data_IF_789189495405
#
_entry.id   IF_789189495405
#
_cell.length_a   1.000
_cell.length_b   1.000
_cell.length_c   1.000
_cell.angle_alpha   90.00
_cell.angle_beta   90.00
_cell.angle_gamma   90.00
#
_symmetry.space_group_name_H-M   'P 1'
#
loop_
_entity.id
_entity.type
_entity.pdbx_description
1 polymer ?
#
# COMPACT_ATOMS: atom_id res chain seq x y z
N UNK A 1 32.06 -23.10 -29.85
CA UNK A 1 31.87 -23.29 -28.58
C UNK A 1 31.50 -21.51 -28.08
N UNK A 2 30.31 -20.75 -28.11
CA UNK A 2 30.24 -19.92 -27.51
C UNK A 2 30.47 -19.13 -26.15
N UNK A 3 31.39 -18.85 -25.99
CA UNK A 3 32.21 -18.08 -24.55
C UNK A 3 30.90 -17.44 -24.01
N UNK A 4 30.08 -18.16 -23.29
CA UNK A 4 29.11 -16.89 -22.44
C UNK A 4 30.03 -16.61 -21.45
N UNK A 5 29.32 -14.94 -21.92
CA UNK A 5 29.86 -13.98 -21.06
C UNK A 5 29.49 -14.13 -19.63
N UNK A 6 30.40 -14.48 -18.93
CA UNK A 6 30.35 -14.43 -17.25
C UNK A 6 29.27 -13.28 -16.84
N UNK A 7 28.00 -13.19 -16.71
CA UNK A 7 27.96 -12.82 -15.34
C UNK A 7 28.05 -11.41 -14.63
N UNK A 8 27.38 -10.45 -15.66
CA UNK A 8 26.63 -9.33 -14.89
C UNK A 8 25.41 -9.73 -13.78
N UNK A 9 26.07 -10.03 -12.85
CA UNK A 9 25.22 -10.33 -11.30
C UNK A 9 23.87 -9.25 -11.60
N UNK A 10 23.15 -9.11 -11.78
CA UNK A 10 22.20 -8.44 -11.85
C UNK A 10 21.41 -8.70 -10.73
N UNK A 11 22.26 -7.62 -9.66
CA UNK A 11 21.89 -6.93 -8.57
C UNK A 11 21.66 -5.80 -8.35
N UNK A 12 20.36 -5.53 -6.96
CA UNK A 12 20.40 -4.08 -6.58
C UNK A 12 21.24 -3.11 -6.29
N UNK A 13 21.57 -2.12 -6.47
CA UNK A 13 22.84 -1.28 -6.25
C UNK A 13 21.50 -0.42 -4.50
N UNK A 14 22.77 -0.18 -3.35
CA UNK A 14 22.09 -0.17 -1.97
C UNK A 14 21.10 1.32 -2.26
N UNK A 15 21.18 1.81 -2.81
CA UNK A 15 20.30 3.36 -3.83
C UNK A 15 18.96 2.70 -4.24
N UNK A 16 19.08 1.82 -4.80
CA UNK A 16 18.34 1.11 -5.69
C UNK A 16 17.49 0.28 -4.65
N UNK A 17 18.29 0.09 -3.80
CA UNK A 17 17.32 -0.78 -2.83
C UNK A 17 16.46 0.04 -1.57
N UNK A 18 17.37 1.07 -1.32
CA UNK A 18 16.50 2.41 -0.46
C UNK A 18 15.26 2.66 -0.85
N UNK A 19 15.68 3.27 -2.83
CA UNK A 19 14.38 3.21 -3.03
C UNK A 19 12.90 2.21 -3.03
N UNK A 20 13.76 1.02 -3.59
CA UNK A 20 12.84 0.01 -3.02
C UNK A 20 12.13 -0.38 -1.66
N UNK A 21 12.97 0.14 -0.47
CA UNK A 21 12.43 0.31 1.20
C UNK A 21 11.63 1.53 1.29
N UNK A 22 11.76 2.54 1.00
CA UNK A 22 10.84 3.79 0.86
C UNK A 22 9.78 3.72 0.27
N UNK A 23 9.59 3.21 -0.84
CA UNK A 23 8.34 2.70 -1.85
C UNK A 23 7.32 1.93 -1.31
N UNK A 24 8.10 0.70 -0.04
CA UNK A 24 7.31 0.14 0.61
C UNK A 24 6.72 0.63 1.95
N UNK A 25 7.06 1.42 2.69
CA UNK A 25 6.69 2.49 3.64
C UNK A 25 5.88 3.28 3.07
N UNK A 26 5.96 4.31 2.16
CA UNK A 26 4.86 5.14 1.51
C UNK A 26 3.72 4.01 1.14
N UNK A 27 4.14 3.43 0.46
CA UNK A 27 3.02 2.27 -0.09
C UNK A 27 1.82 2.18 1.31
N UNK A 28 2.39 1.69 2.34
CA UNK A 28 2.13 1.03 3.83
C UNK A 28 1.34 2.27 4.21
N UNK A 29 1.92 3.48 4.53
CA UNK A 29 1.44 4.81 4.55
C UNK A 29 0.04 5.29 4.53
N UNK A 30 0.35 5.06 2.74
CA UNK A 30 -0.69 5.79 1.81
C UNK A 30 -1.98 4.70 1.73
N UNK A 31 -1.85 2.97 1.70
CA UNK A 31 -2.94 2.19 1.94
C UNK A 31 -3.63 1.90 3.13
N UNK A 32 -2.59 2.48 4.39
CA UNK A 32 -3.40 1.90 5.53
C UNK A 32 -3.13 0.86 5.84
N UNK A 33 -2.28 -0.20 4.61
CA UNK A 33 -2.62 -1.61 5.01
C UNK A 33 -0.80 -2.20 5.26
N UNK A 34 -0.35 -3.19 5.65
CA UNK A 34 0.97 -3.58 5.90
C UNK A 34 1.48 -4.08 4.25
N UNK A 35 2.68 -2.93 3.52
CA UNK A 35 3.24 -3.49 2.68
C UNK A 35 4.55 -4.06 2.64
N UNK A 36 4.69 -5.07 2.62
CA UNK A 36 6.18 -5.97 2.57
C UNK A 36 6.86 -6.08 0.77
N UNK A 37 8.40 -5.42 1.26
CA UNK A 37 8.92 -5.59 -0.33
C UNK A 37 10.04 -6.47 0.60
N UNK A 38 9.92 -7.65 -0.38
CA UNK A 38 10.83 -8.93 0.40
C UNK A 38 11.73 -8.67 -1.29
N UNK A 39 12.99 -8.80 -0.70
CA UNK A 39 14.34 -9.34 -1.99
C UNK A 39 14.66 -10.64 -1.75
N UNK A 40 14.39 -11.22 -3.08
CA UNK A 40 14.65 -12.51 -3.28
C UNK A 40 15.15 -12.77 -4.76
N UNK A 41 15.69 -13.95 -5.56
CA UNK A 41 16.32 -14.03 -6.50
C UNK A 41 15.73 -15.35 -7.35
N UNK A 42 15.54 -14.77 -8.66
CA UNK A 42 14.76 -15.94 -9.31
C UNK A 42 15.73 -17.43 -9.66
N UNK A 43 14.88 -18.51 -10.13
CA UNK A 43 15.61 -19.34 -10.59
C UNK A 43 16.79 -19.26 -11.49
N UNK A 44 16.96 -18.09 -12.20
CA UNK A 44 17.87 -17.63 -13.31
C UNK A 44 18.89 -16.95 -12.31
N UNK A 45 19.12 -16.10 -11.36
CA UNK A 45 20.13 -15.87 -10.79
C UNK A 45 19.96 -14.26 -10.33
N UNK A 46 18.85 -13.85 -10.74
CA UNK A 46 18.38 -12.37 -10.78
C UNK A 46 17.50 -11.49 -9.77
N UNK A 47 18.22 -11.08 -9.19
CA UNK A 47 17.42 -9.98 -7.96
C UNK A 47 15.95 -9.70 -8.98
N UNK A 48 15.22 -9.74 -7.66
CA UNK A 48 13.49 -9.75 -7.50
C UNK A 48 13.32 -8.60 -6.33
N UNK A 49 12.25 -7.86 -6.67
CA UNK A 49 11.89 -6.98 -5.47
C UNK A 49 10.25 -7.36 -5.59
N UNK A 50 9.55 -8.18 -4.54
CA UNK A 50 8.26 -8.42 -4.31
C UNK A 50 7.64 -7.52 -3.57
N UNK A 51 6.75 -6.51 -4.30
CA UNK A 51 5.00 -5.91 -3.06
C UNK A 51 4.40 -6.56 -2.61
N UNK A 52 4.41 -6.50 -1.64
CA UNK A 52 2.91 -7.59 -1.66
C UNK A 52 1.80 -7.65 -0.49
N UNK A 53 1.02 -7.17 -0.40
CA UNK A 53 0.21 -6.66 1.36
C UNK A 53 0.18 -8.20 2.02
N UNK A 54 0.09 -7.76 3.35
CA UNK A 54 -0.43 -8.50 4.50
C UNK A 54 -1.77 -8.80 4.35
N UNK A 55 -2.25 -10.01 4.27
CA UNK A 55 -3.65 -10.34 4.23
C UNK A 55 -3.33 -10.17 6.15
N UNK A 56 -4.48 -9.98 6.73
CA UNK A 56 -4.83 -10.08 8.25
C UNK A 56 -4.82 -11.33 8.56
N UNK A 57 -4.03 -11.65 10.03
CA UNK A 57 -4.16 -12.81 10.55
C UNK A 57 -5.16 -12.83 11.91
N UNK A 58 -6.00 -12.20 12.01
CA UNK A 58 -6.85 -11.62 12.95
C UNK A 58 -7.92 -13.10 12.53
N UNK A 59 -8.33 -13.30 11.72
CA UNK A 59 -9.42 -14.14 10.96
C UNK A 59 -8.87 -15.44 11.61
N UNK A 60 -7.48 -16.00 11.61
CA UNK A 60 -6.96 -17.28 12.02
C UNK A 60 -6.54 -17.37 13.75
N UNK A 61 -6.24 -16.00 14.23
CA UNK A 61 -5.84 -16.61 15.48
C UNK A 61 -6.88 -15.88 16.88
N UNK A 62 -7.99 -15.61 16.39
CA UNK A 62 -9.24 -15.49 17.64
C UNK A 62 -9.63 -17.11 18.49
N UNK A 63 -8.78 -17.47 19.23
CA UNK A 63 -8.87 -18.69 20.29
C UNK A 63 -8.42 -20.01 19.75
N UNK A 64 -7.61 -20.52 20.38
CA UNK A 64 -7.14 -21.91 20.49
C UNK A 64 -7.79 -22.46 21.21
N UNK A 65 -9.35 -21.99 21.89
CA UNK A 65 -9.61 -22.78 22.89
C UNK A 65 -10.86 -23.83 22.67
N UNK A 66 -11.42 -23.60 21.76
CA UNK A 66 -12.57 -24.41 21.36
C UNK A 66 -12.15 -25.03 19.41
N UNK A 67 -11.00 -25.93 19.81
CA UNK A 67 -10.68 -26.87 18.93
C UNK A 67 -11.64 -28.41 18.70
N UNK A 68 -13.12 -27.92 18.60
CA UNK A 68 -13.99 -29.49 18.82
C UNK A 68 -14.68 -28.62 17.15
N UNK A 69 -15.08 -29.76 16.32
CA UNK A 69 -15.79 -29.41 15.11
C UNK A 69 -15.66 -28.54 14.42
N UNK A 70 -14.63 -28.77 13.39
CA UNK A 70 -14.92 -28.58 11.70
C UNK A 70 -15.53 -26.97 11.79
N UNK A 71 -15.17 -26.28 12.10
CA UNK A 71 -15.28 -24.91 11.54
C UNK A 71 -14.52 -24.28 10.12
N UNK A 72 -15.47 -24.04 8.90
CA UNK A 72 -14.92 -23.73 7.66
C UNK A 72 -14.30 -22.06 8.26
N UNK A 73 -13.09 -21.99 8.26
CA UNK A 73 -12.56 -20.76 7.91
C UNK A 73 -13.31 -20.25 7.35
N UNK A 74 -13.58 -18.41 8.28
CA UNK A 74 -14.72 -17.89 7.62
C UNK A 74 -13.91 -17.12 6.63
N UNK A 75 -14.79 -17.37 5.53
CA UNK A 75 -14.33 -16.70 4.28
C UNK A 75 -14.50 -15.08 4.46
N UNK A 76 -13.30 -14.24 4.22
CA UNK A 76 -13.02 -12.85 3.95
C UNK A 76 -13.46 -12.87 2.52
N UNK A 77 -15.07 -12.55 2.28
CA UNK A 77 -15.54 -12.29 1.02
C UNK A 77 -14.77 -11.47 0.47
N UNK A 78 -13.64 -11.60 0.47
CA UNK A 78 -12.90 -10.91 -0.60
C UNK A 78 -12.35 -11.28 -1.35
N UNK A 79 -12.19 -13.21 -1.06
CA UNK A 79 -11.50 -13.71 -1.88
C UNK A 79 -11.50 -14.03 -3.58
N UNK A 80 -12.04 -13.05 -4.62
CA UNK A 80 -11.68 -13.19 -5.70
C UNK A 80 -10.85 -12.11 -6.06
N UNK A 81 -9.43 -12.81 -7.01
CA UNK A 81 -8.51 -12.05 -7.71
C UNK A 81 -7.10 -11.56 -7.10
N UNK A 82 -6.17 -12.44 -7.76
CA UNK A 82 -4.71 -12.22 -7.05
C UNK A 82 -4.04 -12.87 -6.91
N UNK A 83 -2.51 -13.04 -7.05
CA UNK A 83 -2.03 -14.23 -6.85
C UNK A 83 -1.25 -13.98 -5.03
N UNK A 84 -1.25 -15.45 -4.45
CA UNK A 84 -0.96 -15.31 -3.15
C UNK A 84 0.41 -16.01 -2.74
N UNK A 85 0.98 -15.24 -1.81
CA UNK A 85 2.85 -15.99 -1.36
C UNK A 85 2.53 -15.85 -0.19
N UNK A 86 4.06 -16.09 0.32
CA UNK A 86 4.48 -16.59 1.50
C UNK A 86 5.26 -15.84 1.34
N UNK A 87 5.86 -14.59 3.09
CA UNK A 87 6.80 -13.80 3.17
C UNK A 87 7.16 -13.82 4.21
N UNK A 88 8.26 -12.98 4.59
CA UNK A 88 8.82 -13.37 5.86
C UNK A 88 9.56 -14.30 6.26
N UNK A 89 9.92 -14.15 7.63
CA UNK A 89 10.97 -15.27 8.31
C UNK A 89 12.70 -15.12 8.65
N UNK A 90 12.98 -16.23 9.10
CA UNK A 90 14.73 -15.90 9.47
C UNK A 90 15.20 -15.94 8.10
N UNK A 91 15.22 -16.39 7.10
CA UNK A 91 15.91 -15.91 6.05
C UNK A 91 15.04 -15.15 4.93
N UNK A 92 14.02 -14.20 4.90
CA UNK A 92 13.93 -13.25 4.67
C UNK A 92 15.00 -12.09 4.49
N UNK A 93 14.55 -11.60 3.40
CA UNK A 93 15.40 -10.16 3.03
C UNK A 93 14.01 -9.08 2.90
N UNK A 94 13.97 -8.85 3.80
CA UNK A 94 12.98 -7.90 3.44
C UNK A 94 13.16 -6.01 4.20
N UNK A 95 12.98 -5.41 3.20
CA UNK A 95 13.03 -4.31 2.79
C UNK A 95 12.38 -3.09 3.81
N UNK A 96 13.13 -1.92 4.14
CA UNK A 96 12.19 -0.94 4.35
C UNK A 96 11.67 -1.10 6.14
N UNK A 97 10.82 -0.83 6.43
CA UNK A 97 10.15 -1.24 7.90
C UNK A 97 9.26 -2.10 8.08
N UNK A 98 8.67 -3.15 7.05
CA UNK A 98 7.81 -4.15 6.95
C UNK A 98 6.68 -3.52 7.29
N UNK A 99 6.38 -2.36 6.97
CA UNK A 99 4.85 -2.08 7.49
C UNK A 99 4.48 -1.57 8.68
N UNK A 100 5.55 -1.71 9.92
CA UNK A 100 5.21 -1.72 10.80
C UNK A 100 5.40 -3.06 11.73
N UNK A 101 5.78 -3.77 11.24
CA UNK A 101 5.45 -5.78 11.63
C UNK A 101 6.94 -5.45 12.46
N UNK A 102 6.68 -6.06 13.74
CA UNK A 102 8.39 -6.49 14.16
C UNK A 102 8.84 -7.81 14.77
N UNK A 103 8.18 -8.74 14.36
CA UNK A 103 8.00 -10.12 14.25
C UNK A 103 8.66 -10.55 13.10
N UNK A 104 8.83 -9.71 11.88
CA UNK A 104 8.85 -10.40 10.12
C UNK A 104 9.83 -11.27 10.32
N UNK A 105 11.23 -11.00 10.90
CA UNK A 105 12.15 -12.19 11.13
C UNK A 105 12.20 -13.44 11.67
N UNK A 106 11.24 -14.02 12.35
CA UNK A 106 10.93 -14.91 13.02
C UNK A 106 9.01 -15.73 12.37
N UNK A 107 8.29 -14.47 12.17
CA UNK A 107 6.93 -15.22 11.57
C UNK A 107 6.98 -15.21 9.71
N UNK A 108 6.34 -16.05 9.34
CA UNK A 108 6.07 -15.95 7.95
C UNK A 108 3.95 -15.44 7.74
N UNK A 109 4.39 -14.49 6.78
CA UNK A 109 2.93 -14.20 6.56
C UNK A 109 2.39 -14.39 5.29
N UNK A 110 1.15 -14.67 5.31
CA UNK A 110 0.40 -15.09 4.00
C UNK A 110 -0.04 -13.79 3.77
N UNK A 111 0.49 -13.17 2.22
CA UNK A 111 0.28 -12.19 1.84
C UNK A 111 -0.25 -12.09 0.47
N UNK A 112 -0.65 -10.90 -0.25
CA UNK A 112 -1.40 -10.86 -1.58
C UNK A 112 -0.05 -9.68 -2.67
N UNK A 113 0.30 -10.80 -3.58
CA UNK A 113 0.67 -9.73 -4.39
C UNK A 113 0.35 -8.96 -5.09
N UNK A 114 1.31 -7.54 -5.08
CA UNK A 114 0.87 -6.32 -6.02
C UNK A 114 1.43 -5.94 -7.23
N UNK A 115 3.17 -6.02 -7.12
CA UNK A 115 3.94 -6.24 -8.64
C UNK A 115 5.16 -6.91 -7.99
N UNK A 116 5.72 -7.12 -8.68
CA UNK A 116 7.57 -7.01 -8.91
C UNK A 116 8.60 -6.44 -9.59
N UNK A 117 9.59 -6.04 -8.99
CA UNK A 117 10.60 -4.86 -9.91
C UNK A 117 11.83 -6.15 -10.02
N UNK A 118 12.06 -6.60 -11.23
CA UNK A 118 12.86 -7.22 -11.28
C UNK A 118 13.67 -6.67 -12.65
N UNK A 119 15.53 -7.67 -12.83
CA UNK A 119 16.10 -7.03 -14.15
C UNK A 119 15.74 -7.98 -15.02
N UNK A 120 15.50 -7.55 -15.94
CA UNK A 120 14.96 -7.93 -17.75
C UNK A 120 16.74 -9.01 -17.63
N UNK A 121 16.13 -10.26 -17.92
CA UNK A 121 16.71 -11.25 -18.07
C UNK A 121 17.61 -11.53 -19.30
N UNK A 122 16.66 -11.26 -20.30
CA UNK A 122 17.51 -11.78 -21.77
C UNK A 122 18.04 -10.13 -22.38
N UNK A 123 18.94 -10.83 -23.02
CA UNK A 123 19.60 -9.23 -23.90
C UNK A 123 19.13 -9.58 -24.67
N UNK A 124 18.46 -8.29 -25.35
CA UNK A 124 17.27 -8.13 -26.08
C UNK A 124 16.11 -8.18 -26.33
N UNK A 125 15.29 -8.59 -25.30
CA UNK A 125 14.45 -8.69 -25.12
C UNK A 125 13.37 -7.35 -24.76
N UNK A 126 14.13 -7.01 -24.14
CA UNK A 126 13.95 -5.25 -23.74
C UNK A 126 15.46 -4.57 -23.66
N UNK A 127 15.43 -3.36 -23.77
CA UNK A 127 16.68 -2.46 -23.65
C UNK A 127 16.63 -1.90 -22.94
N UNK A 128 15.90 -1.68 -21.61
CA UNK A 128 15.91 -1.19 -20.02
C UNK A 128 16.47 -2.44 -19.48
N UNK A 129 16.74 -1.91 -17.95
CA UNK A 129 17.56 -2.67 -17.08
C UNK A 129 16.19 -3.57 -16.73
N UNK A 130 15.20 -2.91 -16.16
CA UNK A 130 14.18 -3.45 -15.11
C UNK A 130 13.27 -3.47 -15.79
N UNK A 131 12.29 -4.35 -15.42
CA UNK A 131 10.88 -4.30 -15.97
C UNK A 131 9.52 -4.56 -14.41
N UNK A 132 8.90 -4.23 -14.63
CA UNK A 132 7.84 -4.46 -13.55
C UNK A 132 6.79 -4.98 -14.48
N UNK A 133 5.99 -5.96 -13.44
CA UNK A 133 5.98 -7.05 -13.35
C UNK A 133 4.36 -6.77 -12.74
N UNK A 134 2.99 -7.00 -13.03
CA UNK A 134 2.13 -6.95 -11.88
C UNK A 134 1.38 -8.22 -11.42
N UNK A 135 1.13 -8.32 -10.40
CA UNK A 135 0.26 -9.68 -9.85
C UNK A 135 -0.32 -10.78 -10.64
N UNK A 136 -1.02 -10.55 -12.24
CA UNK A 136 -1.12 -11.82 -13.14
C UNK A 136 0.37 -12.27 -13.44
N UNK A 137 1.47 -11.92 -13.18
CA UNK A 137 2.94 -11.87 -13.83
C UNK A 137 2.94 -11.48 -15.38
N UNK A 138 2.00 -10.35 -15.45
CA UNK A 138 1.97 -9.94 -17.00
C UNK A 138 2.98 -8.39 -16.84
N UNK A 139 3.82 -7.88 -18.45
CA UNK A 139 4.46 -6.81 -17.91
C UNK A 139 3.35 -5.72 -18.21
N UNK A 140 4.09 -4.87 -17.24
CA UNK A 140 3.56 -3.55 -17.36
C UNK A 140 4.22 -2.24 -17.94
N UNK A 141 5.33 -2.23 -17.31
CA UNK A 141 6.49 -1.46 -18.18
C UNK A 141 7.98 -1.67 -17.92
N UNK A 142 8.78 -1.14 -18.54
CA UNK A 142 10.33 -0.99 -18.68
C UNK A 142 11.21 0.12 -18.17
N UNK A 143 12.37 -0.28 -17.54
CA UNK A 143 12.96 1.48 -17.42
C UNK A 143 14.61 1.21 -16.76
N UNK A 144 15.48 1.74 -17.05
CA UNK A 144 16.95 1.75 -16.39
C UNK A 144 16.87 2.50 -15.48
N UNK A 145 15.99 3.03 -14.58
CA UNK A 145 16.00 3.93 -13.14
C UNK A 145 14.37 2.97 -12.29
N UNK A 146 14.75 2.72 -11.05
CA UNK A 146 13.77 2.19 -10.11
C UNK A 146 12.64 3.27 -10.31
N UNK A 147 13.04 4.50 -10.11
CA UNK A 147 11.97 5.68 -9.59
C UNK A 147 11.27 5.63 -10.80
N UNK A 148 11.36 5.42 -11.68
CA UNK A 148 10.20 5.41 -13.08
C UNK A 148 9.46 4.31 -13.40
N UNK A 149 9.58 3.38 -12.45
CA UNK A 149 9.19 1.82 -12.25
C UNK A 149 8.13 1.91 -10.85
N UNK A 150 8.34 2.93 -9.84
CA UNK A 150 7.33 2.76 -8.61
C UNK A 150 5.99 3.61 -8.70
N UNK A 151 5.12 3.12 -7.81
CA UNK A 151 4.08 4.14 -7.96
C UNK A 151 3.42 5.74 -7.33
N UNK A 152 4.73 5.84 -6.76
CA UNK A 152 5.33 7.11 -6.48
C UNK A 152 6.70 7.82 -6.60
N UNK A 153 6.79 8.76 -7.22
CA UNK A 153 7.99 9.15 -7.54
C UNK A 153 8.83 9.41 -6.68
N UNK A 154 9.48 8.97 -5.96
CA UNK A 154 10.66 9.58 -4.60
C UNK A 154 10.74 10.60 -4.17
N UNK A 155 11.20 11.59 -6.19
CA UNK A 155 12.04 12.57 -5.83
C UNK A 155 10.77 14.03 -5.48
N UNK A 156 9.51 13.21 -5.08
CA UNK A 156 8.38 14.36 -4.88
C UNK A 156 8.45 14.58 -2.94
N UNK A 157 8.94 13.21 -2.63
CA UNK A 157 8.67 13.30 -0.74
C UNK A 157 10.38 14.06 -0.58
N UNK A 158 11.34 13.89 -1.36
CA UNK A 158 12.62 14.73 -0.62
C UNK A 158 11.78 16.05 -0.75
N UNK A 159 11.31 16.48 -1.17
CA UNK A 159 11.26 17.86 -1.52
C UNK A 159 9.96 18.55 -0.41
N UNK A 160 9.53 17.69 -0.19
CA UNK A 160 8.16 18.24 1.61
C UNK A 160 8.68 18.56 2.66
N UNK A 161 10.39 18.40 3.19
CA UNK A 161 10.97 18.93 4.18
C UNK A 161 11.13 20.45 3.62
N UNK A 162 10.77 21.31 2.62
CA UNK A 162 10.41 22.39 2.44
C UNK A 162 9.30 22.98 2.58
N UNK A 163 8.01 22.33 2.76
CA UNK A 163 6.74 22.95 3.56
C UNK A 163 7.04 23.63 4.96
N UNK A 164 8.09 24.37 5.11
CA UNK A 164 7.92 25.13 6.21
C UNK A 164 6.41 26.11 6.43
N UNK A 165 5.76 26.58 7.10
CA UNK A 165 4.98 26.24 7.87
C UNK A 165 4.44 27.82 6.93
N UNK A 166 3.36 27.84 6.00
CA UNK A 166 3.08 28.82 5.48
C UNK A 166 2.21 29.72 6.16
N UNK A 167 2.25 30.33 7.51
CA UNK A 167 1.59 31.25 8.01
C UNK A 167 0.59 31.81 7.63
N UNK A 168 -0.69 31.84 8.22
CA UNK A 168 -2.19 31.76 7.42
C UNK A 168 -1.91 33.12 8.10
N UNK A 169 -1.32 34.46 7.47
CA UNK A 169 -1.41 35.75 7.55
C UNK A 169 -2.76 35.88 7.51
N UNK A 170 -3.72 36.22 8.60
CA UNK A 170 -4.52 37.02 9.08
C UNK A 170 -5.02 37.96 8.62
N UNK A 171 -5.06 38.59 7.08
CA UNK A 171 -4.97 39.92 7.10
C UNK A 171 -6.30 41.04 6.71
N UNK A 172 -6.94 40.80 8.05
CA UNK A 172 -8.43 41.78 8.07
C UNK A 172 -8.49 42.81 6.92
N UNK A 173 -9.50 42.91 5.95
CA UNK A 173 -9.81 43.57 5.70
C UNK A 173 -11.28 44.18 5.59
N UNK A 174 -11.78 44.59 6.78
CA UNK A 174 -12.90 45.04 6.78
C UNK A 174 -14.08 46.07 5.95
N UNK A 175 -15.22 46.38 5.92
CA UNK A 175 -16.35 46.72 5.11
C UNK A 175 -17.61 45.93 4.27
N UNK A 176 -18.49 45.92 3.63
CA UNK A 176 -19.70 46.54 4.44
C UNK A 176 -21.44 45.82 4.48
N UNK A 177 -21.63 45.64 5.33
CA UNK A 177 -23.64 45.86 5.52
C UNK A 177 -24.06 44.99 4.87
N UNK A 178 -24.88 44.29 5.47
CA UNK A 178 -26.59 44.39 5.80
C UNK A 178 -26.58 43.27 6.91
N UNK A 179 -27.69 43.95 7.51
CA UNK A 179 -28.56 43.39 8.97
C UNK A 179 -29.06 42.33 8.41
N UNK A 180 -29.09 41.11 9.50
CA UNK A 180 -29.72 40.24 9.53
C UNK A 180 -30.41 39.46 10.66
N UNK A 181 -31.64 39.73 11.52
CA UNK A 181 -31.82 39.30 12.88
C UNK A 181 -31.69 37.79 13.28
N UNK A 182 -30.87 37.79 14.19
CA UNK A 182 -30.78 36.46 14.85
C UNK A 182 -31.91 36.02 15.12
N UNK A 183 -32.89 34.41 14.69
CA UNK A 183 -33.91 34.48 14.92
C UNK A 183 -33.87 33.28 16.65
N UNK A 184 -34.71 34.23 17.57
CA UNK A 184 -34.79 33.56 18.83
C UNK A 184 -34.73 32.58 18.47
N UNK A 185 -34.53 31.38 19.56
CA UNK A 185 -34.28 29.94 19.81
C UNK A 185 -35.77 29.69 19.80
N UNK A 186 -37.24 30.03 20.23
CA UNK A 186 -38.22 29.95 19.96
C UNK A 186 -38.71 29.86 18.72
N UNK A 187 -38.15 30.62 17.82
CA UNK A 187 -38.62 30.65 16.37
C UNK A 187 -37.84 29.82 15.43
N UNK A 188 -36.52 29.23 15.76
CA UNK A 188 -35.86 28.09 15.62
C UNK A 188 -36.65 26.68 15.47
N UNK A 189 -37.24 26.62 16.79
CA UNK A 189 -37.75 25.58 17.56
C UNK A 189 -39.11 25.25 16.61
N UNK A 190 -40.31 26.28 16.30
CA UNK A 190 -41.46 26.22 15.66
C UNK A 190 -41.08 25.80 14.19
N UNK A 191 -40.00 26.20 13.75
CA UNK A 191 -39.93 26.42 12.09
C UNK A 191 -39.36 24.39 11.93
N UNK A 192 -39.17 23.97 13.02
CA UNK A 192 -38.43 22.81 12.61
C UNK A 192 -39.18 21.57 13.31
N UNK A 193 -40.53 21.80 14.15
CA UNK A 193 -41.63 21.39 14.38
C UNK A 193 -41.79 20.28 13.25
N UNK A 194 -41.67 18.81 13.29
CA UNK A 194 -42.47 18.24 12.69
C UNK A 194 -43.99 18.20 12.77
N UNK A 195 -44.40 17.98 12.10
CA UNK A 195 -45.98 17.81 12.08
C UNK A 195 -46.62 16.15 12.39
N UNK A 196 -47.47 16.59 13.70
CA UNK A 196 -48.13 15.19 14.32
C UNK A 196 -48.13 14.02 13.51
N UNK A 197 -47.56 13.12 13.70
CA UNK A 197 -48.13 11.66 12.70
C UNK A 197 -49.91 11.76 13.41
N UNK A 198 -50.39 11.96 12.17
CA UNK A 198 -52.29 11.57 12.18
C UNK A 198 -51.98 10.03 12.24
N UNK A 199 -51.82 8.93 13.52
CA UNK A 199 -52.26 8.21 13.55
C UNK A 199 -54.07 8.18 13.97
N UNK A 200 -54.86 8.23 12.87
CA UNK A 200 -55.99 8.56 13.43
C UNK A 200 -56.94 7.11 11.92
N UNK A 201 -56.41 5.91 12.04
CA UNK A 201 -56.87 4.97 11.16
C UNK A 201 -58.17 4.85 12.10
N UNK A 202 -59.42 5.19 11.82
CA UNK A 202 -60.94 4.81 12.21
C UNK A 202 -61.43 4.43 11.18
N UNK A 203 -62.50 2.96 11.64
CA UNK A 203 -62.58 2.01 11.10
C UNK A 203 -64.15 2.34 10.07
#
# INVERSE_FOLDING_TARGET
MLTAKIDMKKLFTEEELDALAKTADVLSAWTGKCILCEKNITDEGLEVAIFAQVLDSNEATKNPADADESVETHAIEDKEEGQFLLLGGADSSILGNAGGLTDINTQIYECRLLFSIMFNAEEGQFEERFLLVNDEFELVTTSDNIEDLVPFSLREVDDLDDWEDEDWDDDGGDQDGEHDDALSEEEWLERHRLPPDDKDSTH
#
